data_IF_721313375817
#
_entry.id   IF_721313375817
#
_cell.length_a   1.000
_cell.length_b   1.000
_cell.length_c   1.000
_cell.angle_alpha   90.00
_cell.angle_beta   90.00
_cell.angle_gamma   90.00
#
_symmetry.space_group_name_H-M   'P 1'
#
loop_
_entity.id
_entity.type
_entity.pdbx_description
1 polymer ?
#
# COMPACT_ATOMS: atom_id res chain seq x y z
N UNK A 1 48.36 18.37 -84.57
CA UNK A 1 46.78 17.00 -84.18
C UNK A 1 46.78 17.05 -82.97
N UNK A 2 45.77 18.09 -82.58
CA UNK A 2 45.46 18.14 -81.43
C UNK A 2 43.46 17.76 -80.63
N UNK A 3 43.94 16.66 -80.02
CA UNK A 3 43.04 15.85 -79.18
C UNK A 3 42.48 16.87 -78.36
N UNK A 4 41.04 16.54 -78.72
CA UNK A 4 40.38 17.34 -77.86
C UNK A 4 39.71 16.29 -76.63
N UNK A 5 40.05 16.79 -75.25
CA UNK A 5 39.68 15.49 -74.17
C UNK A 5 38.54 16.38 -73.35
N UNK A 6 36.74 16.06 -74.54
CA UNK A 6 35.73 16.19 -74.07
C UNK A 6 35.50 15.77 -72.04
N UNK A 7 35.51 16.72 -71.26
CA UNK A 7 35.09 16.58 -69.62
C UNK A 7 33.72 16.23 -69.78
N UNK A 8 32.68 14.73 -69.33
CA UNK A 8 31.77 14.89 -69.17
C UNK A 8 31.72 15.20 -67.37
N UNK A 9 30.62 15.95 -67.12
CA UNK A 9 30.06 16.29 -66.16
C UNK A 9 28.88 15.30 -65.72
N UNK A 10 29.32 14.78 -64.69
CA UNK A 10 28.27 14.36 -63.85
C UNK A 10 27.45 14.71 -63.17
N UNK A 11 26.14 15.14 -62.48
CA UNK A 11 25.28 15.51 -61.48
C UNK A 11 25.32 14.60 -60.56
N UNK A 12 25.78 15.20 -59.45
CA UNK A 12 26.21 14.44 -58.46
C UNK A 12 24.67 14.83 -57.77
N UNK A 13 23.53 13.49 -57.95
CA UNK A 13 22.29 13.77 -56.99
C UNK A 13 22.46 13.06 -56.23
N UNK A 14 22.41 14.45 -55.15
CA UNK A 14 22.40 14.23 -53.32
C UNK A 14 21.10 13.36 -53.22
N UNK A 15 20.92 12.16 -53.04
CA UNK A 15 20.08 11.41 -52.41
C UNK A 15 19.76 11.97 -51.04
N UNK A 16 19.11 12.78 -50.20
CA UNK A 16 19.34 13.71 -49.12
C UNK A 16 17.97 12.60 -48.28
N UNK A 17 19.08 11.62 -47.82
CA UNK A 17 17.84 10.16 -47.00
C UNK A 17 17.03 11.23 -45.83
N UNK A 18 16.02 11.16 -45.55
CA UNK A 18 15.42 11.82 -44.78
C UNK A 18 15.26 10.52 -43.62
N UNK A 19 15.75 10.42 -43.06
CA UNK A 19 15.95 9.97 -42.10
C UNK A 19 14.98 9.89 -40.97
N UNK A 20 13.36 9.66 -41.00
CA UNK A 20 12.63 9.81 -39.84
C UNK A 20 13.24 9.33 -38.70
N UNK A 21 13.70 9.49 -37.85
CA UNK A 21 14.11 8.77 -36.85
C UNK A 21 12.73 8.81 -35.64
N UNK A 22 12.23 7.53 -35.88
CA UNK A 22 11.14 6.92 -35.42
C UNK A 22 11.87 7.07 -33.76
N UNK A 23 11.59 8.26 -33.32
CA UNK A 23 11.86 8.01 -31.76
C UNK A 23 11.51 6.67 -31.36
N UNK A 24 11.38 5.58 -31.18
CA UNK A 24 10.46 4.56 -30.27
C UNK A 24 10.43 5.03 -29.17
N UNK A 25 9.11 6.23 -28.37
CA UNK A 25 8.39 5.91 -27.64
C UNK A 25 8.64 4.54 -26.90
N UNK A 26 9.64 4.31 -26.09
CA UNK A 26 8.88 3.17 -25.23
C UNK A 26 8.44 3.69 -24.97
N UNK A 27 7.75 3.27 -24.42
CA UNK A 27 6.66 2.98 -23.50
C UNK A 27 6.85 3.30 -22.88
N UNK A 28 6.86 4.14 -21.54
CA UNK A 28 7.45 4.12 -21.26
C UNK A 28 7.02 3.38 -20.47
N UNK A 29 7.04 2.31 -19.94
CA UNK A 29 6.72 1.91 -19.36
C UNK A 29 6.26 2.75 -18.49
N UNK A 30 5.27 2.64 -17.87
CA UNK A 30 4.92 3.44 -16.70
C UNK A 30 5.11 2.08 -15.55
N UNK A 31 6.83 2.73 -14.56
CA UNK A 31 6.75 1.55 -13.43
C UNK A 31 6.36 1.48 -12.18
N UNK A 32 5.62 0.20 -12.08
CA UNK A 32 5.65 0.57 -10.63
C UNK A 32 6.34 -0.52 -9.71
N UNK A 33 7.01 0.51 -8.28
CA UNK A 33 7.27 -0.75 -7.55
C UNK A 33 6.45 -0.71 -6.30
N UNK A 34 6.74 -2.01 -5.32
CA UNK A 34 5.77 -2.74 -4.67
C UNK A 34 6.48 -2.89 -3.21
N UNK A 35 6.12 -2.82 -2.21
CA UNK A 35 6.49 -3.64 -0.98
C UNK A 35 6.23 -5.09 -0.47
N UNK A 36 7.62 -5.96 -0.31
CA UNK A 36 7.20 -7.40 0.30
C UNK A 36 5.95 -7.88 1.18
N UNK A 37 4.42 -7.64 0.69
CA UNK A 37 3.68 -7.82 0.97
C UNK A 37 2.69 -7.99 0.04
N UNK A 38 1.72 -8.72 0.35
CA UNK A 38 0.36 -9.20 -0.60
C UNK A 38 -0.55 -8.38 -0.90
N UNK A 39 -0.96 -7.35 0.15
CA UNK A 39 -1.69 -6.10 0.05
C UNK A 39 -0.93 -5.04 -1.14
N UNK A 40 0.20 -5.28 -1.26
CA UNK A 40 1.16 -3.86 -1.84
C UNK A 40 0.95 -4.62 -3.48
N UNK A 41 0.83 -6.41 -3.78
CA UNK A 41 0.89 -6.95 -4.85
C UNK A 41 -0.05 -6.50 -5.57
N UNK A 42 -1.47 -6.78 -4.91
CA UNK A 42 -3.07 -6.69 -5.07
C UNK A 42 -3.06 -5.62 -5.71
N UNK A 43 -2.32 -4.55 -4.70
CA UNK A 43 -2.84 -2.89 -5.33
C UNK A 43 -1.92 -2.20 -6.76
N UNK A 44 -0.93 -2.86 -6.21
CA UNK A 44 0.19 -3.06 -8.11
C UNK A 44 -0.44 -3.07 -9.41
N UNK A 45 -1.39 -4.40 -9.35
CA UNK A 45 -2.06 -5.19 -10.70
C UNK A 45 -3.00 -4.37 -10.71
N UNK A 46 -3.78 -3.84 -9.12
CA UNK A 46 -4.96 -2.81 -9.61
C UNK A 46 -4.67 -1.91 -10.46
N UNK A 47 -3.97 -0.89 -10.08
CA UNK A 47 -2.92 0.13 -10.58
C UNK A 47 -2.57 -0.20 -12.47
N UNK A 48 -2.26 -1.22 -12.43
CA UNK A 48 -1.65 -1.58 -13.43
C UNK A 48 -2.73 -2.07 -14.49
N UNK A 49 -3.77 -2.81 -14.37
CA UNK A 49 -5.20 -2.73 -14.34
C UNK A 49 -5.73 -1.14 -15.24
N UNK A 50 -5.79 -0.90 -14.27
CA UNK A 50 -6.59 0.43 -14.96
C UNK A 50 -5.85 1.11 -15.70
N UNK A 51 -3.96 1.58 -15.96
CA UNK A 51 -3.45 2.24 -16.58
C UNK A 51 -3.60 1.66 -17.95
N UNK A 52 -3.51 -0.13 -17.86
CA UNK A 52 -3.35 -0.27 -19.25
C UNK A 52 -4.84 -0.08 -20.23
N UNK A 53 -6.02 -0.57 -19.34
CA UNK A 53 -7.16 -0.38 -19.83
C UNK A 53 -7.99 1.38 -20.07
N UNK A 54 -7.40 2.26 -19.19
CA UNK A 54 -7.93 3.70 -19.78
C UNK A 54 -7.46 4.40 -20.59
N UNK A 55 -5.79 3.90 -20.39
CA UNK A 55 -4.39 4.92 -21.51
C UNK A 55 -3.73 3.95 -22.40
N UNK A 56 -4.15 2.96 -22.18
CA UNK A 56 -3.11 1.92 -23.36
C UNK A 56 -1.81 1.90 -23.18
N UNK A 57 -1.29 2.81 -22.22
CA UNK A 57 0.66 2.72 -21.77
C UNK A 57 0.93 0.81 -21.07
N UNK A 58 1.88 0.80 -21.67
CA UNK A 58 2.51 -0.35 -21.09
C UNK A 58 2.83 0.23 -19.34
N UNK A 59 2.47 -1.11 -18.85
CA UNK A 59 3.11 -1.06 -17.48
C UNK A 59 3.49 -2.37 -16.87
N UNK A 60 5.21 -2.10 -16.21
CA UNK A 60 5.82 -3.13 -15.72
C UNK A 60 5.59 -2.76 -13.74
N UNK A 61 5.71 -3.82 -13.36
CA UNK A 61 5.77 -3.97 -11.62
C UNK A 61 6.90 -4.39 -11.81
N UNK A 62 7.47 -3.93 -10.65
CA UNK A 62 8.90 -4.71 -9.53
C UNK A 62 8.09 -5.05 -8.71
N UNK A 63 7.88 -5.89 -8.36
CA UNK A 63 6.88 -6.52 -7.18
C UNK A 63 8.54 -6.86 -5.66
N UNK A 64 7.83 -6.65 -4.61
CA UNK A 64 8.84 -7.05 -3.90
C UNK A 64 9.89 -6.90 -2.98
N UNK A 65 9.83 -5.12 -3.03
CA UNK A 65 11.16 -4.15 -3.08
C UNK A 65 11.42 -4.31 -1.47
N UNK A 66 12.47 -5.56 -1.59
CA UNK A 66 13.20 -5.55 0.12
C UNK A 66 13.60 -4.13 0.83
N UNK A 67 13.39 -4.00 1.92
CA UNK A 67 13.60 -2.70 2.93
C UNK A 67 12.22 -1.41 2.32
N UNK A 68 11.54 -2.00 1.61
CA UNK A 68 10.07 -1.27 1.09
C UNK A 68 10.35 0.38 0.83
N UNK A 69 9.88 1.17 1.69
CA UNK A 69 9.79 2.25 1.55
C UNK A 69 11.43 3.00 1.48
N UNK A 70 12.17 2.50 2.07
CA UNK A 70 13.56 3.14 2.67
C UNK A 70 14.16 2.84 1.16
N UNK A 71 14.15 1.99 0.20
CA UNK A 71 14.27 1.47 -0.95
C UNK A 71 13.54 2.18 -2.21
N UNK A 72 12.21 2.14 -1.85
CA UNK A 72 11.51 2.62 -2.71
C UNK A 72 11.96 4.24 -3.32
N UNK A 73 11.42 4.87 -2.35
CA UNK A 73 11.41 6.14 -2.40
C UNK A 73 12.91 6.92 -2.54
N UNK A 74 13.91 6.39 -2.36
CA UNK A 74 15.03 7.20 -2.91
C UNK A 74 15.22 6.76 -4.73
N UNK A 75 14.86 5.30 -5.24
CA UNK A 75 14.58 5.22 -6.53
C UNK A 75 13.15 5.91 -7.14
N UNK A 76 12.52 6.21 -6.53
CA UNK A 76 11.26 6.91 -7.04
C UNK A 76 12.47 8.32 -6.96
N UNK A 77 13.07 8.93 -6.64
CA UNK A 77 13.38 10.57 -6.98
C UNK A 77 14.37 10.37 -7.92
N UNK A 78 15.21 9.40 -7.95
CA UNK A 78 15.87 8.76 -9.29
C UNK A 78 15.31 8.74 -10.59
N UNK A 79 14.26 8.52 -10.43
CA UNK A 79 13.43 8.26 -11.38
C UNK A 79 13.43 6.53 -12.39
N UNK A 80 13.54 5.74 -11.28
CA UNK A 80 13.49 4.35 -11.31
C UNK A 80 12.14 3.54 -11.14
N UNK A 81 11.57 4.06 -10.58
CA UNK A 81 10.45 3.87 -10.78
C UNK A 81 8.98 5.61 -11.18
N UNK A 82 8.25 5.15 -11.18
CA UNK A 82 6.88 6.19 -11.46
C UNK A 82 6.19 5.97 -10.41
N UNK A 83 5.34 5.32 -9.63
CA UNK A 83 4.33 4.92 -8.99
C UNK A 83 4.20 3.88 -8.11
N UNK A 84 4.08 4.07 -6.81
CA UNK A 84 4.14 2.72 -6.19
C UNK A 84 3.07 3.34 -4.63
N UNK A 85 2.54 2.01 -4.33
CA UNK A 85 0.96 2.56 -3.23
C UNK A 85 2.35 2.45 -1.64
N UNK A 86 1.96 3.51 -0.96
CA UNK A 86 2.27 4.18 0.15
C UNK A 86 1.20 4.64 1.47
N UNK A 87 1.81 4.25 2.28
CA UNK A 87 1.13 4.80 3.78
C UNK A 87 1.27 5.86 4.08
N UNK A 88 0.53 7.00 4.60
CA UNK A 88 0.52 7.86 4.74
C UNK A 88 1.38 8.26 6.41
N UNK A 89 0.99 7.17 7.33
CA UNK A 89 1.94 6.78 8.59
C UNK A 89 3.58 6.38 8.16
N UNK A 90 3.55 5.63 7.03
CA UNK A 90 5.11 6.10 7.09
C UNK A 90 5.61 6.45 6.27
N UNK A 91 4.75 7.69 5.09
CA UNK A 91 5.37 8.70 4.46
C UNK A 91 6.23 9.63 5.45
N UNK A 92 5.15 9.60 6.70
CA UNK A 92 5.27 11.04 7.86
C UNK A 92 6.18 10.37 8.85
N UNK A 93 6.50 9.53 9.12
CA UNK A 93 7.51 8.54 10.12
C UNK A 93 8.71 8.37 9.83
N UNK A 94 9.00 7.54 8.43
CA UNK A 94 10.36 7.12 7.67
C UNK A 94 10.77 8.38 6.71
N UNK A 95 9.99 8.86 5.94
CA UNK A 95 10.65 9.76 4.62
C UNK A 95 10.80 11.11 5.32
N UNK A 96 9.63 11.76 5.98
CA UNK A 96 9.82 13.16 6.75
C UNK A 96 10.39 13.13 7.95
N UNK A 97 10.50 11.97 8.77
CA UNK A 97 10.97 11.84 9.90
C UNK A 97 10.54 12.84 10.89
N UNK A 98 9.27 12.45 11.14
CA UNK A 98 8.71 13.24 12.26
C UNK A 98 8.32 12.34 13.27
N UNK A 99 8.33 13.36 14.59
CA UNK A 99 8.28 12.72 15.17
C UNK A 99 7.02 12.74 16.46
N UNK A 100 5.91 13.65 15.94
CA UNK A 100 4.37 13.48 16.55
C UNK A 100 3.74 13.40 15.46
N UNK A 101 2.73 12.79 15.80
CA UNK A 101 1.36 12.19 14.91
C UNK A 101 0.29 13.32 15.06
N UNK A 102 -0.42 13.61 13.69
CA UNK A 102 -1.33 14.50 13.59
C UNK A 102 -2.71 13.79 13.47
N UNK A 103 -3.64 14.50 13.87
CA UNK A 103 -5.04 13.70 13.52
C UNK A 103 -4.91 13.36 11.73
N UNK A 104 -5.52 12.30 11.42
CA UNK A 104 -5.34 11.11 9.93
C UNK A 104 -5.47 12.15 8.96
N UNK A 105 -6.76 13.51 8.93
CA UNK A 105 -7.13 13.87 7.52
C UNK A 105 -5.98 15.42 7.53
N UNK A 106 -5.44 15.69 9.04
CA UNK A 106 -4.22 16.72 8.85
C UNK A 106 -2.81 16.06 8.53
N UNK A 107 -2.61 15.09 9.05
CA UNK A 107 -1.58 14.52 8.46
C UNK A 107 -1.16 13.92 6.30
N UNK A 108 -2.43 13.69 6.51
CA UNK A 108 -2.44 13.70 4.57
C UNK A 108 -2.57 14.84 3.96
N UNK A 109 -3.08 15.97 4.61
CA UNK A 109 -2.98 17.24 3.42
C UNK A 109 -1.58 17.48 3.80
N UNK A 110 -1.26 17.38 5.31
CA UNK A 110 0.13 18.13 5.43
C UNK A 110 1.38 17.43 4.07
N UNK A 111 1.08 15.94 4.53
CA UNK A 111 2.18 15.13 3.96
C UNK A 111 2.08 15.19 1.98
N UNK A 112 0.66 15.72 1.69
CA UNK A 112 0.35 15.79 0.68
C UNK A 112 1.59 16.77 -0.11
N UNK A 113 1.34 17.81 0.88
CA UNK A 113 2.01 19.54 0.54
C UNK A 113 3.59 19.40 1.02
N UNK A 114 4.29 18.80 1.94
CA UNK A 114 5.29 18.29 1.96
C UNK A 114 6.61 17.47 0.84
N UNK A 115 5.52 16.29 0.31
CA UNK A 115 6.25 15.75 -0.69
C UNK A 115 6.13 16.20 -1.51
N UNK A 116 5.23 17.21 -2.02
CA UNK A 116 5.03 17.80 -3.61
C UNK A 116 6.04 19.05 -3.77
N UNK A 117 6.81 20.08 -2.37
CA UNK A 117 7.26 21.06 -2.22
C UNK A 117 9.06 20.19 -2.54
N UNK A 118 8.33 19.44 -1.55
CA UNK A 118 10.34 18.53 -1.13
C UNK A 118 11.20 17.70 -2.54
N UNK A 119 9.59 16.64 -2.83
CA UNK A 119 10.55 15.72 -3.61
C UNK A 119 9.52 15.23 -5.42
N UNK A 120 8.73 16.24 -5.62
CA UNK A 120 8.13 16.68 -6.44
C UNK A 120 7.23 15.54 -7.01
N UNK A 121 6.50 14.31 -5.63
CA UNK A 121 5.51 13.68 -5.86
C UNK A 121 4.92 13.95 -5.23
N UNK A 122 3.48 13.45 -6.14
CA UNK A 122 2.20 13.86 -5.81
C UNK A 122 1.39 11.99 -5.19
N UNK A 123 0.85 13.04 -3.96
CA UNK A 123 0.05 11.86 -2.82
C UNK A 123 -1.72 11.96 -3.65
N UNK A 124 -2.01 10.30 -3.91
CA UNK A 124 -3.40 10.95 -4.35
C UNK A 124 -4.37 10.57 -3.60
N UNK A 125 -5.75 10.41 -3.81
CA UNK A 125 -6.92 10.36 -2.94
C UNK A 125 -6.61 8.66 -2.18
N UNK A 126 -7.07 8.85 -1.12
CA UNK A 126 -7.07 7.91 -0.04
C UNK A 126 -7.94 6.55 -0.88
N UNK A 127 -7.56 5.07 -0.68
CA UNK A 127 -8.19 3.82 -1.39
C UNK A 127 -9.25 4.01 -0.21
N UNK A 128 -9.13 4.44 0.66
CA UNK A 128 -10.33 3.85 1.59
C UNK A 128 -10.09 3.25 2.74
N UNK A 129 -9.29 2.22 2.57
CA UNK A 129 -8.63 1.75 4.04
C UNK A 129 -7.29 2.06 4.60
N UNK A 130 -7.33 1.56 5.92
CA UNK A 130 -6.38 2.09 6.99
C UNK A 130 -5.72 0.99 7.45
N UNK A 131 -4.25 0.51 7.01
CA UNK A 131 -3.64 -0.49 7.94
C UNK A 131 -2.73 -0.41 8.75
N UNK A 132 -3.23 -0.89 9.86
CA UNK A 132 -3.08 -0.29 10.88
C UNK A 132 -2.55 -1.36 11.93
N UNK A 133 -2.29 -1.22 13.48
CA UNK A 133 -2.73 -1.70 14.49
C UNK A 133 -4.16 -1.89 14.75
N UNK A 134 -4.66 -3.22 15.54
CA UNK A 134 -5.78 -2.97 15.83
C UNK A 134 -5.57 -4.59 17.33
N UNK A 135 -6.44 -4.48 17.74
CA UNK A 135 -6.71 -5.67 18.81
C UNK A 135 -8.41 -6.48 18.79
N UNK A 136 -8.04 -7.52 18.46
CA UNK A 136 -9.16 -8.78 18.55
C UNK A 136 -9.90 -9.86 19.36
N UNK A 137 -10.42 -10.18 19.32
CA UNK A 137 -11.21 -10.87 20.25
C UNK A 137 -12.10 -12.21 19.83
N UNK A 138 -12.24 -12.99 20.25
CA UNK A 138 -12.76 -14.31 20.12
C UNK A 138 -14.22 -13.72 20.27
N UNK A 139 -15.23 -14.20 19.41
CA UNK A 139 -16.67 -13.20 19.10
C UNK A 139 -17.64 -13.76 20.40
N UNK A 140 -17.56 -15.18 21.16
CA UNK A 140 -18.42 -15.67 21.85
C UNK A 140 -17.90 -14.91 23.55
N UNK A 141 -16.40 -14.16 23.16
CA UNK A 141 -15.76 -13.54 24.30
C UNK A 141 -15.89 -11.88 24.29
N UNK A 142 -16.55 -11.39 23.04
CA UNK A 142 -16.70 -9.84 22.84
C UNK A 142 -18.13 -9.96 22.91
N UNK A 143 -18.97 -11.04 23.14
CA UNK A 143 -20.36 -10.71 23.46
C UNK A 143 -20.65 -10.72 24.43
N UNK A 144 -20.02 -11.95 25.34
CA UNK A 144 -19.89 -12.04 27.01
C UNK A 144 -19.59 -11.13 27.64
N UNK A 145 -18.86 -10.08 27.13
CA UNK A 145 -17.72 -9.35 28.05
C UNK A 145 -18.84 -7.86 27.55
N UNK A 146 -19.18 -7.98 26.60
CA UNK A 146 -19.71 -6.62 25.67
C UNK A 146 -18.72 -5.58 25.70
N UNK A 147 -17.51 -6.62 24.60
CA UNK A 147 -16.22 -5.87 24.30
C UNK A 147 -16.53 -5.04 23.04
N UNK A 148 -16.38 -3.78 22.83
CA UNK A 148 -16.53 -3.09 21.15
C UNK A 148 -15.27 -2.80 21.05
N UNK A 149 -14.79 -2.12 22.20
CA UNK A 149 -13.87 -1.04 21.84
C UNK A 149 -12.94 -1.09 22.57
N UNK A 150 -11.25 -0.31 22.67
CA UNK A 150 -9.72 -0.96 23.64
C UNK A 150 -10.42 -0.84 24.62
N UNK A 151 -11.43 0.54 25.06
CA UNK A 151 -11.86 1.30 26.49
C UNK A 151 -12.67 -0.08 27.43
N UNK A 152 -13.57 -0.86 26.83
CA UNK A 152 -13.73 -1.48 27.46
C UNK A 152 -13.17 -3.05 27.82
N UNK A 153 -11.64 -3.06 27.50
CA UNK A 153 -11.13 -4.09 28.05
C UNK A 153 -10.71 -3.95 29.56
N UNK A 154 -10.17 -1.63 29.69
CA UNK A 154 -10.00 -2.07 30.97
C UNK A 154 -10.75 -2.06 32.13
N UNK A 155 -12.21 -2.23 31.93
CA UNK A 155 -14.05 -2.71 32.84
C UNK A 155 -12.92 -4.23 33.80
N UNK A 156 -12.14 -4.92 32.99
CA UNK A 156 -11.96 -5.92 33.28
C UNK A 156 -10.39 -6.57 33.43
N UNK A 157 -9.96 -5.74 34.70
CA UNK A 157 -8.49 -5.90 34.71
C UNK A 157 -7.82 -7.06 35.32
N UNK A 158 -6.88 -7.83 35.05
CA UNK A 158 -6.51 -9.59 34.99
C UNK A 158 -7.49 -10.25 34.96
N UNK A 159 -7.95 -10.17 33.67
CA UNK A 159 -8.84 -10.56 33.28
C UNK A 159 -8.58 -11.90 32.15
N UNK A 160 -7.75 -11.45 31.08
CA UNK A 160 -7.69 -11.64 29.77
C UNK A 160 -5.94 -11.56 30.02
N UNK A 161 -5.67 -12.97 28.88
CA UNK A 161 -4.76 -13.21 28.44
C UNK A 161 -4.57 -12.40 27.10
N UNK A 162 -2.89 -11.99 27.17
CA UNK A 162 -2.88 -10.92 25.60
C UNK A 162 -1.74 -11.71 24.86
N UNK A 163 -2.20 -12.02 23.69
CA UNK A 163 -0.60 -12.29 22.92
C UNK A 163 -0.87 -11.30 21.73
N UNK A 164 0.76 -11.57 21.36
CA UNK A 164 1.47 -10.50 20.27
C UNK A 164 2.64 -11.32 19.56
N UNK A 165 3.27 -10.63 18.51
CA UNK A 165 4.45 -11.30 18.14
C UNK A 165 5.25 -10.49 19.05
N UNK A 166 6.44 -10.59 18.81
CA UNK A 166 7.51 -10.26 19.37
C UNK A 166 7.56 -9.04 19.83
N UNK A 167 8.15 -8.47 18.05
CA UNK A 167 8.25 -7.25 17.55
C UNK A 167 6.68 -6.03 18.64
N UNK A 168 5.64 -6.40 18.75
CA UNK A 168 4.42 -5.66 19.59
C UNK A 168 5.36 -5.54 20.58
N UNK A 169 5.90 -6.16 21.60
CA UNK A 169 6.68 -6.21 23.06
C UNK A 169 7.22 -4.84 22.68
N UNK A 170 8.25 -4.97 21.39
CA UNK A 170 9.63 -3.96 21.68
C UNK A 170 9.15 -2.91 21.30
N UNK A 171 8.20 -2.50 20.18
CA UNK A 171 8.52 -1.43 20.10
C UNK A 171 7.80 -0.28 20.91
N UNK A 172 8.18 0.86 20.17
CA UNK A 172 7.62 2.42 21.09
C UNK A 172 6.34 1.87 21.46
N UNK A 173 5.09 2.33 20.40
CA UNK A 173 3.87 2.33 19.99
C UNK A 173 3.51 1.10 20.50
N UNK A 174 3.97 0.27 20.87
CA UNK A 174 3.52 -1.55 21.31
C UNK A 174 3.28 -1.51 22.60
N UNK A 175 3.18 -2.53 23.35
CA UNK A 175 2.06 -3.42 24.23
C UNK A 175 2.37 -2.24 25.56
N UNK A 176 3.28 -1.59 25.91
CA UNK A 176 3.67 -1.35 27.19
C UNK A 176 2.48 0.61 27.01
N UNK A 177 2.79 0.60 25.74
CA UNK A 177 2.33 2.63 25.45
C UNK A 177 0.92 2.19 25.78
N UNK A 178 0.63 0.96 24.97
CA UNK A 178 -1.05 0.52 24.50
C UNK A 178 -1.08 0.65 25.96
N UNK A 179 -1.10 -0.13 26.56
CA UNK A 179 -1.61 -0.44 28.41
C UNK A 179 -1.61 0.56 29.40
N UNK A 180 -0.58 1.89 28.88
CA UNK A 180 -0.34 2.72 30.02
C UNK A 180 -1.75 4.05 28.95
N UNK A 181 -1.65 3.86 27.93
CA UNK A 181 -3.09 4.84 27.34
C UNK A 181 -4.15 4.37 27.91
N UNK A 182 -4.54 3.21 27.47
CA UNK A 182 -5.75 2.40 28.13
C UNK A 182 -5.93 2.06 28.89
N UNK A 183 -4.98 2.45 30.30
CA UNK A 183 -5.32 1.78 31.11
C UNK A 183 -5.32 0.31 31.51
N UNK A 184 -5.14 -0.78 30.67
CA UNK A 184 -5.20 -1.96 30.95
C UNK A 184 -4.17 -2.79 31.16
N UNK A 185 -4.58 -4.18 31.90
CA UNK A 185 -3.97 -5.14 32.65
C UNK A 185 -5.07 -6.08 32.41
N UNK A 186 -3.38 -6.66 31.28
CA UNK A 186 -3.78 -8.40 31.43
C UNK A 186 -3.31 -9.77 32.35
N UNK A 187 -3.90 -10.19 32.57
CA UNK A 187 -3.64 -11.25 33.48
C UNK A 187 -1.86 -11.85 33.22
N UNK A 188 -2.05 -12.05 31.37
CA UNK A 188 -0.63 -12.27 31.08
C UNK A 188 -0.36 -12.00 30.16
N UNK A 189 0.92 -12.24 29.68
CA UNK A 189 0.77 -11.81 28.17
C UNK A 189 1.65 -13.21 27.58
N UNK A 190 1.74 -13.51 26.25
CA UNK A 190 2.44 -14.50 25.58
C UNK A 190 2.62 -14.26 24.03
N UNK A 191 4.24 -14.28 24.05
CA UNK A 191 4.66 -13.88 22.88
C UNK A 191 4.68 -15.25 21.67
N UNK A 192 4.76 -15.11 20.12
CA UNK A 192 4.12 -15.73 18.97
C UNK A 192 4.35 -15.31 18.49
N UNK A 193 5.05 -16.23 17.04
CA UNK A 193 4.86 -16.13 15.45
C UNK A 193 3.59 -15.43 15.08
N UNK A 194 3.70 -14.31 14.21
CA UNK A 194 2.28 -13.89 13.49
C UNK A 194 1.27 -15.00 13.56
N UNK A 195 2.07 -16.31 12.09
CA UNK A 195 1.52 -17.42 11.95
C UNK A 195 0.42 -17.81 13.04
N UNK A 196 1.07 -17.91 14.24
CA UNK A 196 0.55 -18.62 15.68
C UNK A 196 -0.85 -18.12 16.48
N UNK A 197 -0.42 -16.49 15.74
CA UNK A 197 -2.13 -15.68 16.89
C UNK A 197 -3.41 -16.48 16.47
N UNK A 198 -3.24 -16.73 15.66
CA UNK A 198 -5.27 -16.88 14.91
C UNK A 198 -5.47 -18.22 15.98
N UNK A 199 -4.49 -18.92 15.79
CA UNK A 199 -4.56 -20.16 16.18
C UNK A 199 -4.56 -20.32 17.70
N UNK A 200 -3.97 -19.97 18.56
CA UNK A 200 -3.77 -19.30 19.83
C UNK A 200 -5.15 -18.84 20.45
N UNK A 201 -6.19 -17.60 19.77
CA UNK A 201 -6.95 -17.48 20.22
C UNK A 201 -7.97 -18.19 19.85
N UNK A 202 -8.31 -19.23 18.69
CA UNK A 202 -9.00 -20.53 18.19
C UNK A 202 -8.88 -21.49 19.81
N UNK A 203 -7.89 -21.59 19.96
CA UNK A 203 -7.67 -22.74 20.66
C UNK A 203 -7.92 -22.06 22.24
N UNK A 204 -8.57 -20.96 22.48
CA UNK A 204 -8.46 -20.23 23.89
C UNK A 204 -6.62 -19.98 24.61
N UNK A 205 -5.80 -19.94 23.90
CA UNK A 205 -4.94 -20.21 24.49
C UNK A 205 -4.39 -18.69 24.85
N UNK A 206 -5.03 -17.79 24.04
CA UNK A 206 -5.35 -16.14 24.47
C UNK A 206 -6.52 -15.73 24.38
N UNK A 207 -6.97 -14.73 24.74
CA UNK A 207 -8.25 -14.06 24.88
C UNK A 207 -7.94 -12.53 23.85
N UNK A 208 -7.07 -12.35 24.34
CA UNK A 208 -6.98 -10.78 23.50
C UNK A 208 -5.54 -10.92 22.50
N UNK A 209 -5.55 -10.47 20.94
CA UNK A 209 -4.28 -10.32 20.46
C UNK A 209 -4.25 -8.98 19.62
N UNK A 210 -2.79 -8.48 19.37
CA UNK A 210 -3.19 -7.59 17.95
C UNK A 210 -3.18 -8.11 16.96
N UNK A 211 -3.56 -7.24 16.20
CA UNK A 211 -3.65 -7.75 14.75
C UNK A 211 -3.14 -6.40 13.54
N UNK A 212 -3.11 -6.54 12.79
CA UNK A 212 -3.12 -5.50 11.78
C UNK A 212 -4.94 -5.49 10.99
N UNK A 213 -5.19 -4.36 10.49
CA UNK A 213 -6.74 -4.48 10.12
C UNK A 213 -6.73 -4.82 8.77
N UNK A 214 -6.42 -5.35 7.82
CA UNK A 214 -6.46 -5.85 6.81
C UNK A 214 -5.74 -7.33 6.67
N UNK A 215 -5.25 -8.11 8.18
CA UNK A 215 -5.09 -9.14 8.12
C UNK A 215 -6.21 -10.52 6.96
N UNK A 216 -5.57 -11.11 6.20
CA UNK A 216 -6.33 -11.98 5.22
C UNK A 216 -6.81 -12.85 6.43
N UNK A 217 -6.42 -13.51 7.32
CA UNK A 217 -6.55 -14.16 8.69
C UNK A 217 -8.08 -14.22 9.02
N UNK A 218 -8.37 -12.54 9.21
CA UNK A 218 -9.59 -12.30 9.79
C UNK A 218 -10.71 -12.81 9.18
N UNK A 219 -10.90 -13.10 8.09
CA UNK A 219 -11.64 -13.71 7.55
C UNK A 219 -11.94 -14.83 7.61
N UNK A 220 -13.43 -15.09 8.18
CA UNK A 220 -13.52 -16.06 8.69
C UNK A 220 -13.39 -16.56 9.93
N UNK A 221 -12.35 -16.02 10.78
CA UNK A 221 -11.84 -16.33 11.75
C UNK A 221 -12.63 -16.26 13.59
N UNK A 222 -14.03 -15.68 13.50
CA UNK A 222 -15.04 -15.42 14.51
C UNK A 222 -14.84 -14.79 15.27
N UNK A 223 -13.69 -13.48 14.93
CA UNK A 223 -13.68 -12.55 15.44
C UNK A 223 -14.01 -11.56 15.61
N UNK A 224 -14.42 -10.78 16.41
CA UNK A 224 -14.26 -9.15 16.86
C UNK A 224 -13.45 -8.05 16.93
N UNK A 225 -13.02 -7.35 15.77
CA UNK A 225 -12.54 -6.44 16.28
C UNK A 225 -12.79 -5.19 16.40
N UNK A 226 -11.82 -4.90 17.85
CA UNK A 226 -12.44 -3.64 18.91
C UNK A 226 -12.18 -2.52 18.43
N UNK A 227 -12.57 -1.43 18.26
CA UNK A 227 -12.42 -0.01 17.83
C UNK A 227 -11.45 0.62 19.00
N UNK A 228 -10.39 1.28 18.40
CA UNK A 228 -9.49 2.02 18.68
C UNK A 228 -10.35 3.65 19.04
N UNK A 229 -10.95 3.52 20.01
CA UNK A 229 -11.71 4.72 20.42
C UNK A 229 -11.07 5.68 21.19
N UNK A 230 -9.86 5.85 21.33
CA UNK A 230 -8.72 6.63 21.77
C UNK A 230 -8.03 7.24 20.49
N UNK A 231 -8.08 6.64 19.55
CA UNK A 231 -6.80 6.89 18.27
C UNK A 231 -5.62 6.85 19.00
N UNK A 232 -5.11 5.70 19.69
CA UNK A 232 -3.69 5.45 19.64
C UNK A 232 -2.83 5.19 18.71
N UNK A 233 -3.42 4.07 18.18
CA UNK A 233 -2.54 3.39 16.84
C UNK A 233 -2.68 5.11 15.37
N UNK A 234 -1.41 5.28 15.23
CA UNK A 234 -1.31 5.90 14.32
C UNK A 234 -1.90 5.85 12.58
N UNK A 235 -2.78 6.22 11.93
CA UNK A 235 -3.12 6.12 10.71
C UNK A 235 -2.33 5.46 9.39
N UNK A 236 -2.44 4.80 9.36
CA UNK A 236 -1.56 4.06 7.32
C UNK A 236 -2.51 4.27 6.33
N UNK A 237 -3.37 5.33 5.86
CA UNK A 237 -4.15 5.44 4.60
C UNK A 237 -3.45 4.71 3.71
N UNK A 238 -3.89 3.94 2.77
CA UNK A 238 -3.00 3.98 1.37
C UNK A 238 -3.50 4.39 0.43
N UNK A 239 -2.32 5.28 -0.51
CA UNK A 239 -2.79 6.06 -1.42
C UNK A 239 -1.59 5.32 -2.64
N UNK A 240 -1.91 5.82 -3.95
CA UNK A 240 -0.93 6.01 -4.87
C UNK A 240 0.26 7.27 -5.13
N UNK A 241 1.25 7.35 -4.69
CA UNK A 241 2.00 8.30 -4.85
C UNK A 241 2.92 8.17 -5.99
N UNK A 242 2.79 9.15 -6.83
CA UNK A 242 3.23 9.38 -8.17
C UNK A 242 4.27 10.36 -8.33
N UNK A 243 5.09 10.33 -9.26
CA UNK A 243 6.19 11.15 -9.97
C UNK A 243 5.20 12.59 -10.67
N UNK A 244 5.88 13.44 -10.26
CA UNK A 244 5.32 14.99 -11.06
C UNK A 244 5.37 14.83 -12.33
N UNK A 245 6.76 14.49 -12.77
CA UNK A 245 7.46 14.51 -14.03
C UNK A 245 6.33 13.41 -14.75
N UNK A 246 6.25 12.19 -14.40
CA UNK A 246 5.38 11.37 -15.14
C UNK A 246 3.82 11.85 -15.47
N UNK A 247 3.60 12.67 -14.43
CA UNK A 247 2.20 12.99 -14.45
C UNK A 247 1.87 14.11 -16.03
N UNK A 248 3.31 15.10 -15.71
CA UNK A 248 3.10 15.67 -16.55
C UNK A 248 3.28 15.25 -18.29
N UNK A 249 4.18 14.04 -17.77
CA UNK A 249 4.18 13.62 -19.28
C UNK A 249 2.96 12.99 -19.81
N UNK A 250 2.19 12.69 -18.93
CA UNK A 250 1.31 11.42 -18.81
C UNK A 250 -0.39 12.05 -18.09
N UNK A 251 -1.08 13.09 -18.45
CA UNK A 251 -1.53 13.62 -17.85
C UNK A 251 -3.16 12.68 -17.64
N UNK A 252 -3.25 12.12 -18.33
CA UNK A 252 -4.31 11.14 -18.37
C UNK A 252 -4.80 10.09 -16.75
N UNK A 253 -3.29 10.20 -16.64
CA UNK A 253 -2.88 9.11 -15.45
C UNK A 253 -3.62 9.62 -14.10
N UNK A 254 -3.83 10.80 -13.85
CA UNK A 254 -4.23 11.12 -12.68
C UNK A 254 -5.66 11.06 -12.82
N UNK A 255 -6.62 11.32 -13.71
CA UNK A 255 -7.96 10.18 -13.95
C UNK A 255 -7.97 8.77 -13.34
N UNK A 256 -7.52 8.48 -13.98
CA UNK A 256 -7.14 6.66 -14.17
C UNK A 256 -7.05 6.30 -12.58
N UNK A 257 -5.70 6.99 -12.11
CA UNK A 257 -5.61 6.61 -10.42
C UNK A 257 -6.45 7.09 -9.41
N UNK A 258 -7.16 8.29 -9.64
CA UNK A 258 -8.13 8.88 -8.67
C UNK A 258 -9.34 7.84 -8.63
N UNK A 259 -9.57 6.57 -9.73
CA UNK A 259 -10.51 6.00 -9.89
C UNK A 259 -10.59 4.54 -8.75
N UNK A 260 -9.31 4.77 -7.68
CA UNK A 260 -9.21 3.93 -6.93
C UNK A 260 -9.76 4.64 -5.48
N UNK A 261 -9.79 6.00 -5.57
CA UNK A 261 -10.50 6.85 -4.47
C UNK A 261 -11.64 6.00 -3.59
N UNK A 262 -11.27 5.82 -2.61
CA UNK A 262 -12.58 4.96 -1.81
C UNK A 262 -12.94 3.94 -2.08
N UNK A 263 -12.20 3.03 -3.07
CA UNK A 263 -12.98 1.83 -3.48
C UNK A 263 -12.84 0.34 -2.62
N UNK A 264 -12.05 0.62 -1.76
CA UNK A 264 -11.80 -0.14 -0.45
C UNK A 264 -12.18 -0.21 0.88
N UNK A 265 -12.93 -0.88 1.61
CA UNK A 265 -12.98 -0.95 3.27
C UNK A 265 -12.12 -1.88 3.88
N UNK A 266 -11.26 -2.00 4.93
CA UNK A 266 -10.59 -2.47 5.48
C UNK A 266 -10.98 -4.45 5.72
N UNK A 267 -12.13 -4.44 5.73
CA UNK A 267 -12.76 -5.67 5.39
C UNK A 267 -12.88 -6.27 4.16
N UNK A 268 -12.57 -5.97 3.11
CA UNK A 268 -12.86 -5.84 1.44
C UNK A 268 -11.16 -5.74 1.21
N UNK A 269 -10.44 -5.22 1.79
CA UNK A 269 -8.75 -5.03 1.91
C UNK A 269 -8.29 -6.71 2.58
N UNK A 270 -8.78 -7.22 3.99
CA UNK A 270 -8.45 -8.25 4.68
C UNK A 270 -9.07 -9.99 3.19
N UNK A 271 -10.29 -9.26 2.91
CA UNK A 271 -11.05 -10.47 2.33
C UNK A 271 -9.74 -10.61 0.87
N UNK A 272 -9.47 -9.65 0.20
CA UNK A 272 -8.41 -9.64 -0.91
C UNK A 272 -7.20 -10.31 -0.38
N UNK A 273 -6.90 -10.49 0.61
CA UNK A 273 -5.40 -11.08 1.43
C UNK A 273 -5.70 -12.19 1.46
N UNK A 274 -6.94 -12.68 1.82
CA UNK A 274 -7.14 -14.04 2.50
C UNK A 274 -7.35 -14.61 1.13
N UNK A 275 -8.33 -14.03 0.04
CA UNK A 275 -7.73 -15.46 -1.29
C UNK A 275 -6.97 -15.21 -1.67
N UNK A 276 -5.39 -14.79 -1.52
CA UNK A 276 -4.37 -14.73 -2.34
C UNK A 276 -3.77 -15.72 -1.16
N UNK A 277 -3.16 -15.20 0.04
CA UNK A 277 -2.33 -15.43 1.34
C UNK A 277 -2.92 -17.08 1.53
N UNK A 278 -4.38 -17.44 1.64
CA UNK A 278 -5.03 -18.51 2.24
C UNK A 278 -5.09 -19.47 1.35
N UNK A 279 -6.27 -18.83 0.54
CA UNK A 279 -7.19 -19.11 -0.75
C UNK A 279 -6.13 -19.83 -1.84
N UNK A 280 -4.84 -19.35 -2.33
CA UNK A 280 -4.02 -19.46 -2.86
C UNK A 280 -3.87 -18.83 -4.40
N UNK A 281 -4.83 -17.64 -4.85
CA UNK A 281 -5.22 -17.27 -6.13
C UNK A 281 -4.06 -16.62 -6.04
N UNK A 282 -3.93 -16.32 -7.64
CA UNK A 282 -2.85 -15.35 -8.09
C UNK A 282 -3.58 -13.86 -7.84
N UNK A 283 -2.20 -12.81 -7.51
CA UNK A 283 -3.07 -11.30 -7.04
C UNK A 283 -3.71 -10.89 -8.43
N UNK A 284 -2.97 -11.32 -9.59
CA UNK A 284 -3.21 -10.60 -10.71
C UNK A 284 -4.83 -10.49 -10.67
N UNK A 285 -5.33 -11.79 -10.86
CA UNK A 285 -7.09 -12.35 -10.49
C UNK A 285 -8.00 -11.95 -9.79
N UNK A 286 -7.24 -12.38 -8.20
CA UNK A 286 -8.11 -10.88 -7.13
C UNK A 286 -8.18 -9.80 -7.77
N UNK A 287 -7.38 -9.10 -7.94
CA UNK A 287 -7.41 -7.56 -8.09
C UNK A 287 -8.35 -7.55 -9.38
N UNK A 288 -8.35 -8.20 -10.95
CA UNK A 288 -9.29 -8.61 -12.18
C UNK A 288 -10.67 -8.37 -11.62
N UNK A 289 -10.49 -9.24 -10.61
CA UNK A 289 -12.25 -9.97 -10.11
C UNK A 289 -12.89 -8.38 -9.44
N UNK A 290 -12.03 -8.30 -8.12
CA UNK A 290 -12.37 -7.28 -7.25
C UNK A 290 -12.80 -5.82 -8.39
N UNK A 291 -12.30 -5.28 -9.36
CA UNK A 291 -12.22 -4.18 -9.65
C UNK A 291 -13.30 -4.49 -10.85
N UNK A 292 -13.77 -5.51 -11.42
CA UNK A 292 -15.00 -6.16 -12.34
C UNK A 292 -15.99 -6.02 -11.00
N UNK A 293 -16.08 -6.44 -9.95
CA UNK A 293 -17.48 -6.13 -9.16
C UNK A 293 -17.24 -4.89 -9.19
N UNK A 294 -16.65 -3.67 -8.71
CA UNK A 294 -16.84 -2.56 -8.60
C UNK A 294 -17.05 -1.67 -9.93
N UNK A 295 -16.86 -2.26 -10.93
CA UNK A 295 -17.73 -1.81 -11.99
C UNK A 295 -16.49 -1.11 -13.13
N UNK A 296 -15.01 -1.18 -12.26
CA UNK A 296 -14.06 -0.46 -12.94
C UNK A 296 -13.22 -1.02 -14.32
N UNK A 297 -13.29 -2.32 -14.00
CA UNK A 297 -12.53 -3.09 -15.15
C UNK A 297 -13.90 -3.75 -15.84
N UNK A 298 -13.24 -4.05 -17.64
CA UNK A 298 -14.53 -4.77 -18.69
C UNK A 298 -14.12 -5.82 -18.71
#
# INVERSE_FOLDING_TARGET
MTMKRDLLLLPLLAFFLLTTACKDRXXXXIRIATKPMTEQFILGEMLKLLIEQDTGLAVEITKGIGGGTSNIHPAMLKGEFDIYPEYTGTGWLVVLKKDSLLPPDTLYETLKKEYEQKFHLKWLSPYGFDNTYSLAVGEPLAKKYDLTRFSDLARYPDQFIFGAEYDFFEIHEGYEALCQYYDLKFKKTRDMDIGLKYEAIKSGKVDVMNIFTTDGQLNGANLTVLKDDKNFFPSYYCTTVIREETLKAHPELEQTLEKMKGILTNAEMAELNYEVDIAGRPEQTVAADFLKKKGLLR
#
